data_IF_641099894444
#
_entry.id   IF_641099894444
#
_cell.length_a   1.000
_cell.length_b   1.000
_cell.length_c   1.000
_cell.angle_alpha   90.00
_cell.angle_beta   90.00
_cell.angle_gamma   90.00
#
_symmetry.space_group_name_H-M   'P 1'
#
loop_
_entity.id
_entity.type
_entity.pdbx_description
1 polymer ?
#
# COMPACT_ATOMS: atom_id res chain seq x y z
N UNK A 1 3.58 1.84 18.31
CA UNK A 1 3.20 1.47 16.60
C UNK A 1 1.98 0.85 16.48
N UNK A 2 1.03 0.12 17.40
CA UNK A 2 -0.47 -0.33 16.99
C UNK A 2 -1.57 0.28 16.67
N UNK A 3 -1.23 1.81 17.45
CA UNK A 3 -2.41 3.13 17.14
C UNK A 3 -1.85 3.95 15.73
N UNK A 4 -1.00 3.32 15.47
CA UNK A 4 -0.56 4.33 14.05
C UNK A 4 -1.10 3.22 13.12
N UNK A 5 -0.75 1.96 13.49
CA UNK A 5 -1.68 0.46 12.22
C UNK A 5 -3.01 0.89 12.04
N UNK A 6 -3.51 1.04 13.04
CA UNK A 6 -5.22 1.40 12.89
C UNK A 6 -5.22 2.53 11.96
N UNK A 7 -5.09 3.90 12.32
CA UNK A 7 -5.14 5.27 11.55
C UNK A 7 -4.83 4.42 10.22
N UNK A 8 -3.74 4.09 9.61
CA UNK A 8 -2.91 3.58 8.48
C UNK A 8 -4.14 2.76 7.42
N UNK A 9 -4.62 1.49 8.61
CA UNK A 9 -5.24 0.94 7.88
C UNK A 9 -7.12 1.15 7.61
N UNK A 10 -7.38 2.53 8.66
CA UNK A 10 -8.61 3.47 8.39
C UNK A 10 -8.32 4.13 7.03
N UNK A 11 -7.56 4.38 6.87
CA UNK A 11 -7.26 5.20 5.40
C UNK A 11 -6.96 4.63 4.25
N UNK A 12 -6.47 3.14 4.59
CA UNK A 12 -5.86 2.50 2.95
C UNK A 12 -7.10 1.64 2.94
N UNK A 13 -8.66 1.53 3.81
CA UNK A 13 -10.01 0.88 3.37
C UNK A 13 -10.54 1.76 1.99
N UNK A 14 -10.05 2.82 1.69
CA UNK A 14 -10.44 3.96 0.89
C UNK A 14 -9.53 3.78 -0.01
N UNK A 15 -10.06 2.58 -1.30
CA UNK A 15 -8.90 2.19 -2.14
C UNK A 15 -8.69 3.07 -3.24
N UNK A 16 -8.19 4.00 -3.05
CA UNK A 16 -8.16 5.16 -3.90
C UNK A 16 -6.64 5.09 -5.03
N UNK A 17 -6.33 4.68 -4.27
CA UNK A 17 -4.48 4.31 -5.21
C UNK A 17 -3.75 3.42 -5.39
N UNK A 18 -3.36 2.19 -6.15
CA UNK A 18 -2.49 2.15 -6.50
C UNK A 18 -1.51 1.93 -5.56
N UNK A 19 -0.99 0.78 -4.84
CA UNK A 19 -0.53 0.23 -3.37
C UNK A 19 -0.35 1.41 -2.85
N UNK A 20 -1.52 2.25 -2.64
CA UNK A 20 -1.72 2.92 -1.53
C UNK A 20 -0.84 3.98 -1.13
N UNK A 21 -0.41 4.76 -2.30
CA UNK A 21 0.68 6.05 -2.23
C UNK A 21 -0.48 6.89 -2.09
N UNK A 22 0.83 7.78 -0.93
CA UNK A 22 -0.21 8.93 -0.51
C UNK A 22 -1.22 8.77 0.16
N UNK A 23 -2.22 7.92 0.37
CA UNK A 23 -3.00 7.31 1.68
C UNK A 23 -2.50 6.82 2.56
N UNK A 24 -1.44 5.79 2.60
CA UNK A 24 -0.35 5.32 3.78
C UNK A 24 -0.43 6.90 4.35
N UNK A 25 0.85 7.78 3.76
CA UNK A 25 1.13 8.56 4.42
C UNK A 25 0.73 9.56 5.03
N UNK A 26 -0.50 9.99 4.45
CA UNK A 26 -1.71 10.85 4.96
C UNK A 26 -2.43 9.92 6.53
N UNK A 27 -2.75 8.70 6.42
CA UNK A 27 -2.92 7.98 7.60
C UNK A 27 -1.98 7.69 8.61
N UNK A 28 0.02 7.83 8.15
CA UNK A 28 0.15 8.00 9.46
C UNK A 28 0.74 9.37 10.22
N UNK A 29 0.41 10.49 9.00
CA UNK A 29 0.57 12.43 9.50
C UNK A 29 -0.48 12.27 10.64
N UNK A 30 -1.83 11.86 10.16
CA UNK A 30 -2.79 12.14 11.12
C UNK A 30 -2.54 11.10 12.20
N UNK A 31 -2.37 9.89 12.38
CA UNK A 31 -1.78 9.29 13.45
C UNK A 31 -1.05 9.41 14.43
N UNK A 32 0.30 10.47 13.83
CA UNK A 32 1.27 11.54 14.11
C UNK A 32 0.64 12.38 15.39
N UNK A 33 -0.13 13.28 14.43
CA UNK A 33 -0.63 14.72 14.85
C UNK A 33 -1.77 14.20 15.78
N UNK A 34 -2.51 13.28 15.65
CA UNK A 34 -3.55 13.17 16.63
C UNK A 34 -3.22 12.50 17.68
N UNK A 35 -2.03 12.10 17.81
CA UNK A 35 -0.96 10.81 19.15
C UNK A 35 -0.64 11.77 19.57
N UNK A 36 0.18 13.21 19.10
CA UNK A 36 0.97 14.19 19.84
C UNK A 36 2.93 13.32 19.57
N UNK A 37 2.77 12.05 18.88
CA UNK A 37 4.15 12.07 18.84
C UNK A 37 5.09 12.62 18.49
N UNK A 38 4.99 13.30 17.12
CA UNK A 38 6.12 13.99 17.20
C UNK A 38 5.25 15.69 16.53
N UNK A 39 5.47 17.03 16.83
CA UNK A 39 5.32 18.57 16.43
C UNK A 39 5.58 18.53 14.65
N UNK A 40 6.56 17.78 13.67
CA UNK A 40 6.69 18.10 12.77
C UNK A 40 6.43 16.86 11.77
N UNK A 41 5.57 17.80 10.87
CA UNK A 41 4.97 16.92 10.41
C UNK A 41 6.01 15.91 8.70
N UNK A 42 7.03 16.52 8.69
CA UNK A 42 7.99 16.01 7.93
C UNK A 42 8.29 14.85 8.41
N UNK A 43 8.93 14.60 9.85
CA UNK A 43 9.48 13.32 10.24
C UNK A 43 8.03 12.34 10.54
N UNK A 44 7.29 12.74 10.31
CA UNK A 44 5.83 11.72 10.42
C UNK A 44 6.05 11.44 9.09
N UNK A 45 5.86 12.31 7.97
CA UNK A 45 6.05 11.79 6.40
C UNK A 45 6.93 10.76 6.22
N UNK A 46 8.31 11.16 6.46
CA UNK A 46 9.36 10.42 6.41
C UNK A 46 9.48 8.81 7.02
N UNK A 47 9.20 9.12 7.96
CA UNK A 47 8.65 7.45 9.02
C UNK A 47 7.42 6.97 8.28
N UNK A 48 6.40 7.53 7.31
CA UNK A 48 5.44 6.86 6.80
C UNK A 48 5.39 6.52 5.87
N UNK A 49 6.60 7.13 4.79
CA UNK A 49 7.18 6.30 3.92
C UNK A 49 8.06 5.42 3.90
N UNK A 50 9.35 5.49 4.74
CA UNK A 50 10.01 4.19 4.71
C UNK A 50 9.26 2.41 5.66
N UNK A 51 8.16 3.03 6.33
CA UNK A 51 7.29 2.08 7.10
C UNK A 51 6.79 1.45 5.62
N UNK A 52 5.95 2.52 4.64
CA UNK A 52 5.22 2.06 3.40
C UNK A 52 6.23 0.98 3.16
N UNK A 53 7.30 1.41 2.06
CA UNK A 53 8.21 0.92 1.46
C UNK A 53 8.91 -0.48 2.25
N UNK A 54 9.61 -0.86 3.88
CA UNK A 54 9.49 -1.84 4.00
C UNK A 54 8.62 -3.45 3.92
N UNK A 55 6.95 -2.65 3.94
CA UNK A 55 6.17 -3.17 3.80
C UNK A 55 5.87 -3.83 2.37
N UNK A 56 5.67 -2.55 1.60
CA UNK A 56 5.19 -2.75 0.03
C UNK A 56 6.19 -3.26 -1.06
N UNK A 57 7.46 -2.92 -0.70
CA UNK A 57 8.89 -3.33 -1.30
C UNK A 57 9.47 -4.33 -2.19
N UNK A 58 9.28 -5.44 -0.53
CA UNK A 58 9.84 -6.65 -0.73
C UNK A 58 8.41 -7.81 -1.12
N UNK A 59 7.00 -7.61 -0.80
CA UNK A 59 6.05 -8.29 -1.24
C UNK A 59 5.94 -8.12 -2.35
N UNK A 60 5.88 -6.67 -3.07
CA UNK A 60 5.68 -6.01 -4.92
C UNK A 60 6.72 -7.07 -5.68
N UNK A 61 8.03 -6.62 -4.67
CA UNK A 61 9.18 -7.37 -5.55
C UNK A 61 9.27 -8.86 -6.07
N UNK A 62 8.71 -9.22 -4.97
CA UNK A 62 8.49 -10.99 -5.05
C UNK A 62 7.52 -11.54 -5.86
N UNK A 63 6.58 -10.46 -5.42
CA UNK A 63 5.18 -10.90 -6.99
C UNK A 63 5.38 -11.17 -8.25
N UNK A 64 6.17 -9.85 -8.41
CA UNK A 64 6.66 -9.12 -9.72
C UNK A 64 7.66 -10.60 -10.40
N UNK A 65 8.54 -10.74 -9.58
CA UNK A 65 9.72 -11.80 -9.64
C UNK A 65 8.89 -12.91 -10.52
N UNK A 66 7.87 -13.58 -9.54
CA UNK A 66 7.54 -14.51 -9.44
C UNK A 66 6.20 -14.68 -11.10
N UNK A 67 5.78 -13.25 -11.09
CA UNK A 67 4.85 -12.90 -12.43
C UNK A 67 5.69 -13.30 -13.54
N UNK A 68 6.75 -12.63 -13.65
CA UNK A 68 8.20 -12.42 -14.41
C UNK A 68 8.36 -13.86 -15.14
N UNK A 69 8.59 -14.40 -13.91
CA UNK A 69 9.26 -16.09 -14.43
C UNK A 69 8.31 -16.52 -15.02
N UNK A 70 7.14 -16.71 -14.35
CA UNK A 70 5.71 -17.80 -14.78
C UNK A 70 5.22 -16.99 -16.19
N UNK A 71 5.58 -15.82 -16.85
CA UNK A 71 4.98 -15.00 -18.02
C UNK A 71 3.67 -14.73 -17.93
N UNK A 72 3.66 -14.25 -16.84
CA UNK A 72 1.85 -13.72 -16.28
C UNK A 72 2.08 -12.38 -16.80
N UNK A 73 1.65 -11.87 -18.43
CA UNK A 73 1.08 -11.23 -18.74
C UNK A 73 -0.34 -10.52 -18.49
N UNK A 74 -0.52 -9.03 -18.17
CA UNK A 74 -1.74 -8.86 -18.06
C UNK A 74 -2.61 -8.68 -19.11
N UNK A 75 -2.35 -9.20 -20.29
CA UNK A 75 -3.22 -9.82 -21.00
C UNK A 75 -3.89 -11.20 -20.89
N UNK A 76 -3.01 -12.12 -20.38
CA UNK A 76 -3.40 -13.37 -19.81
C UNK A 76 -4.37 -13.22 -18.95
N UNK A 77 -4.07 -12.40 -18.03
CA UNK A 77 -4.94 -12.25 -16.76
C UNK A 77 -6.74 -11.49 -17.44
N UNK A 78 -6.89 -10.33 -18.01
CA UNK A 78 -7.84 -9.71 -18.62
C UNK A 78 -8.10 -11.52 -19.21
N UNK A 79 -7.85 -11.62 -20.21
CA UNK A 79 -8.46 -12.77 -20.97
C UNK A 79 -9.23 -13.99 -20.11
N UNK A 80 -8.71 -14.39 -18.88
CA UNK A 80 -9.17 -15.39 -17.80
C UNK A 80 -10.28 -14.87 -17.64
N UNK A 81 -10.33 -13.48 -16.70
CA UNK A 81 -11.51 -12.98 -16.36
C UNK A 81 -12.75 -12.63 -16.88
N UNK A 82 -12.43 -12.45 -18.00
CA UNK A 82 -13.72 -12.11 -19.15
C UNK A 82 -13.88 -13.77 -19.48
N UNK A 83 -13.31 -14.49 -19.44
CA UNK A 83 -14.04 -15.89 -19.39
C UNK A 83 -14.63 -16.86 -18.81
N UNK A 84 -14.86 -16.50 -17.23
CA UNK A 84 -14.95 -16.74 -16.79
C UNK A 84 -16.52 -15.77 -16.03
N UNK A 85 -16.69 -14.35 -16.41
CA UNK A 85 -17.65 -13.79 -16.62
C UNK A 85 -18.44 -14.10 -17.12
N UNK A 86 -18.35 -14.79 -18.76
CA UNK A 86 -19.00 -14.85 -19.58
C UNK A 86 -19.94 -16.19 -19.29
N UNK A 87 -19.36 -17.12 -18.84
CA UNK A 87 -20.57 -18.54 -18.17
C UNK A 87 -21.19 -18.22 -16.90
#
# INVERSE_FOLDING_TARGET
AIALVVFQSLATMIPAAPGYWGVYEAGMILGFGLLQLHDDQEIALAYGLVMHLIFFAPTTLVGLWVAAKDSLSPKSANKALNSESTR
#
